data_IF_016334906455
#
_entry.id   IF_016334906455
#
_cell.length_a   1.000
_cell.length_b   1.000
_cell.length_c   1.000
_cell.angle_alpha   90.00
_cell.angle_beta   90.00
_cell.angle_gamma   90.00
#
_symmetry.space_group_name_H-M   'P 1'
#
loop_
_entity.id
_entity.type
_entity.pdbx_description
1 polymer ?
#
# COMPACT_ATOMS: atom_id res chain seq x y z
N UNK A 1 -17.89 28.89 -27.27
CA UNK A 1 -16.49 28.74 -27.90
C UNK A 1 -15.69 28.09 -26.30
N UNK A 2 -15.65 26.84 -26.09
CA UNK A 2 -15.00 26.22 -25.03
C UNK A 2 -13.84 24.94 -25.83
N UNK A 3 -13.12 25.69 -26.17
CA UNK A 3 -11.92 25.22 -26.09
C UNK A 3 -10.99 25.46 -25.93
N UNK A 4 -10.30 26.49 -25.58
CA UNK A 4 -9.29 27.39 -25.61
C UNK A 4 -8.53 26.88 -24.05
N UNK A 5 -8.11 25.57 -23.67
CA UNK A 5 -6.85 25.47 -22.81
C UNK A 5 -7.28 24.15 -21.46
N UNK A 6 -8.18 23.49 -22.15
CA UNK A 6 -7.93 21.99 -21.56
C UNK A 6 -6.78 21.73 -19.79
N UNK A 7 -5.70 21.99 -20.54
CA UNK A 7 -4.55 21.37 -19.47
C UNK A 7 -4.39 22.83 -18.56
N UNK A 8 -4.72 24.03 -18.83
CA UNK A 8 -4.71 24.78 -17.98
C UNK A 8 -5.72 25.13 -16.95
N UNK A 9 -7.03 24.44 -17.70
CA UNK A 9 -7.96 24.00 -16.58
C UNK A 9 -7.78 23.12 -15.56
N UNK A 10 -6.97 21.70 -15.83
CA UNK A 10 -6.51 20.70 -15.47
C UNK A 10 -5.76 21.22 -14.07
N UNK A 11 -5.09 22.53 -14.11
CA UNK A 11 -4.03 23.23 -12.77
C UNK A 11 -4.83 23.95 -12.17
N UNK A 12 -6.36 23.98 -12.65
CA UNK A 12 -7.08 25.31 -11.89
C UNK A 12 -7.43 25.07 -10.22
N UNK A 13 -6.43 25.83 -9.90
CA UNK A 13 -6.93 25.44 -8.08
C UNK A 13 -8.11 25.42 -7.57
N UNK A 14 -8.90 26.93 -8.38
CA UNK A 14 -10.11 26.77 -7.61
C UNK A 14 -11.15 25.57 -8.23
N UNK A 15 -11.00 25.26 -9.52
CA UNK A 15 -12.10 23.98 -10.19
C UNK A 15 -11.63 22.77 -8.97
N UNK A 16 -10.06 22.58 -9.33
CA UNK A 16 -10.22 20.91 -8.42
C UNK A 16 -10.40 21.14 -6.74
N UNK A 17 -9.97 22.47 -6.23
CA UNK A 17 -10.35 22.11 -5.15
C UNK A 17 -12.03 21.98 -4.39
N UNK A 18 -13.06 22.67 -5.42
CA UNK A 18 -14.22 22.65 -5.64
C UNK A 18 -15.05 21.16 -5.91
N UNK A 19 -14.09 20.50 -7.08
CA UNK A 19 -14.01 19.55 -7.10
C UNK A 19 -13.96 18.03 -6.15
N UNK A 20 -12.67 18.76 -5.94
CA UNK A 20 -12.10 17.60 -4.08
C UNK A 20 -13.01 17.46 -3.18
N UNK A 21 -13.89 18.89 -2.88
CA UNK A 21 -14.90 19.03 -1.61
C UNK A 21 -16.21 18.70 -2.28
N UNK A 22 -16.17 18.06 -3.33
CA UNK A 22 -17.89 17.97 -3.22
C UNK A 22 -18.39 16.80 -3.21
N UNK A 23 -19.44 16.61 -2.50
CA UNK A 23 -19.89 15.70 -1.61
C UNK A 23 -20.63 14.84 -2.84
N UNK A 24 -21.05 14.98 -3.96
CA UNK A 24 -21.44 14.64 -4.85
C UNK A 24 -21.15 13.16 -5.37
N UNK A 25 -22.12 11.82 -5.37
CA UNK A 25 -21.66 10.72 -5.67
C UNK A 25 -22.51 9.93 -6.88
N UNK A 26 -21.23 9.29 -7.83
CA UNK A 26 -22.18 9.07 -8.85
C UNK A 26 -22.86 7.91 -8.53
N UNK A 27 -24.07 7.15 -8.96
CA UNK A 27 -25.31 5.91 -9.02
C UNK A 27 -23.75 4.49 -9.03
N UNK A 28 -22.79 4.76 -9.61
CA UNK A 28 -22.09 3.92 -9.56
C UNK A 28 -21.11 3.90 -8.97
N UNK A 29 -20.83 4.39 -7.95
CA UNK A 29 -19.58 4.42 -6.53
C UNK A 29 -20.17 3.93 -5.33
N UNK A 30 -19.42 2.68 -4.82
CA UNK A 30 -19.79 2.36 -3.87
C UNK A 30 -19.40 2.80 -3.19
N UNK A 31 -20.30 3.45 -2.54
CA UNK A 31 -19.82 4.20 -1.22
C UNK A 31 -19.43 3.77 0.38
N UNK A 32 -19.75 2.62 0.49
CA UNK A 32 -19.58 1.81 1.71
C UNK A 32 -17.98 1.68 1.51
N UNK A 33 -17.23 1.54 0.47
CA UNK A 33 -16.07 0.65 0.57
C UNK A 33 -15.27 2.42 0.55
N UNK A 34 -15.94 3.42 0.26
CA UNK A 34 -15.04 4.97 0.73
C UNK A 34 -14.60 4.88 2.22
N UNK A 35 -16.13 5.35 2.89
CA UNK A 35 -16.50 4.50 4.21
C UNK A 35 -15.23 3.67 4.80
N UNK A 36 -14.70 2.83 4.63
CA UNK A 36 -14.02 1.52 4.90
C UNK A 36 -12.55 2.40 4.31
N UNK A 37 -12.54 2.68 3.60
CA UNK A 37 -10.87 3.49 2.95
C UNK A 37 -10.56 4.49 4.43
N UNK A 38 -11.70 5.36 4.69
CA UNK A 38 -11.59 6.49 5.56
C UNK A 38 -10.95 6.09 6.82
N UNK A 39 -11.89 4.88 7.81
CA UNK A 39 -11.46 4.08 8.74
C UNK A 39 -10.12 3.26 8.38
N UNK A 40 -9.82 2.60 7.62
CA UNK A 40 -8.48 2.07 7.39
C UNK A 40 -7.23 3.15 7.26
N UNK A 41 -7.47 4.35 6.06
CA UNK A 41 -6.71 5.29 6.47
C UNK A 41 -6.20 5.77 7.79
N UNK A 42 -7.06 5.73 8.74
CA UNK A 42 -7.10 6.91 10.47
C UNK A 42 -6.19 5.74 10.89
N UNK A 43 -7.17 4.33 11.25
CA UNK A 43 -5.77 3.23 11.66
C UNK A 43 -4.46 2.69 11.39
N UNK A 44 -4.22 2.99 9.44
CA UNK A 44 -2.74 3.14 9.43
C UNK A 44 -1.88 4.68 9.65
N UNK A 45 -2.83 5.63 9.76
CA UNK A 45 -2.22 6.72 10.29
C UNK A 45 -1.56 6.84 11.99
N UNK A 46 -2.63 6.50 13.14
CA UNK A 46 -2.62 6.08 14.31
C UNK A 46 -1.22 5.08 14.52
N UNK A 47 -1.67 3.73 14.20
CA UNK A 47 -0.86 3.18 14.26
C UNK A 47 0.99 3.36 13.54
N UNK A 48 1.55 3.74 12.59
CA UNK A 48 2.36 4.16 12.21
C UNK A 48 3.09 5.39 13.23
N UNK A 49 2.27 6.15 13.41
CA UNK A 49 2.77 7.73 14.15
C UNK A 49 3.01 6.80 15.55
N UNK A 50 2.30 5.95 16.26
CA UNK A 50 2.33 5.19 17.78
C UNK A 50 3.87 4.14 17.61
N UNK A 51 4.15 3.28 16.45
CA UNK A 51 5.22 2.00 16.52
C UNK A 51 6.01 4.00 16.47
N UNK A 52 5.96 4.88 15.11
CA UNK A 52 7.31 5.47 14.99
C UNK A 52 7.49 6.34 16.42
N UNK A 53 6.54 6.62 17.84
CA UNK A 53 7.12 7.06 18.89
C UNK A 53 7.52 6.48 19.81
N UNK A 54 7.37 4.57 20.07
CA UNK A 54 8.57 4.08 20.35
C UNK A 54 9.75 3.92 19.77
N UNK A 55 9.84 4.51 18.33
CA UNK A 55 11.46 4.47 18.23
C UNK A 55 12.67 5.94 18.55
N UNK A 56 11.36 6.83 19.44
CA UNK A 56 11.82 8.21 19.34
C UNK A 56 13.10 7.94 21.20
N UNK A 57 14.46 8.24 21.16
CA UNK A 57 15.80 7.57 22.12
C UNK A 57 15.24 8.46 23.68
N UNK A 58 13.89 9.23 23.41
CA UNK A 58 13.37 9.93 24.81
C UNK A 58 13.03 8.63 25.76
N UNK A 59 12.32 7.35 25.00
CA UNK A 59 12.24 6.41 25.58
C UNK A 59 12.55 5.16 26.62
N UNK A 60 12.51 5.20 27.71
CA UNK A 60 13.18 3.80 28.52
C UNK A 60 12.83 2.38 27.73
N UNK A 61 13.56 1.38 27.53
CA UNK A 61 13.27 0.03 26.99
C UNK A 61 12.21 -1.15 27.45
N UNK A 62 12.29 -0.86 29.10
CA UNK A 62 11.54 -1.03 30.11
C UNK A 62 9.86 -0.91 29.65
N UNK A 63 9.95 0.73 29.50
CA UNK A 63 8.38 1.35 29.15
C UNK A 63 7.97 1.02 28.14
N UNK A 64 8.53 0.55 27.23
CA UNK A 64 8.44 0.21 25.65
C UNK A 64 8.02 -1.40 25.87
N UNK A 65 8.46 -1.72 26.50
CA UNK A 65 8.22 -3.32 26.56
C UNK A 65 6.52 -3.65 27.08
N UNK A 66 6.49 -3.09 28.78
CA UNK A 66 5.66 -3.06 29.01
C UNK A 66 4.32 -2.56 28.37
N UNK A 67 4.44 -1.12 27.16
CA UNK A 67 3.39 -1.01 26.19
C UNK A 67 3.23 -1.71 25.16
N UNK A 68 4.26 -2.44 24.95
CA UNK A 68 4.05 -3.75 23.70
C UNK A 68 2.97 -5.07 24.93
N UNK A 69 3.10 -5.09 25.39
CA UNK A 69 2.75 -6.40 26.39
C UNK A 69 1.14 -6.35 26.54
N UNK A 70 0.70 -4.93 26.56
CA UNK A 70 -0.66 -4.53 26.78
C UNK A 70 -1.62 -4.53 26.02
N UNK A 71 -2.87 -5.44 26.02
CA UNK A 71 -3.81 -5.75 24.95
C UNK A 71 -4.31 -4.35 24.26
N UNK A 72 -4.32 -3.47 24.85
CA UNK A 72 -4.96 -1.96 24.04
C UNK A 72 -4.25 -1.94 23.03
N UNK A 73 -2.67 -2.02 22.69
CA UNK A 73 -2.00 -1.65 22.00
C UNK A 73 -1.85 -2.82 20.82
N UNK A 74 -2.79 -4.03 21.04
CA UNK A 74 -2.51 -5.09 20.17
C UNK A 74 -3.63 -4.32 18.64
N UNK A 75 -4.23 -3.20 18.55
CA UNK A 75 -4.77 -2.73 17.34
C UNK A 75 -3.56 -2.00 16.53
N UNK A 76 -2.32 -1.34 17.31
CA UNK A 76 -1.66 -0.78 16.89
C UNK A 76 -0.46 -1.83 16.66
N UNK A 77 0.15 -2.81 17.11
CA UNK A 77 0.71 -3.68 16.56
C UNK A 77 0.39 -4.65 15.45
N UNK A 78 -0.74 -4.59 15.53
CA UNK A 78 -1.63 -4.82 14.22
C UNK A 78 -2.07 -4.04 12.87
N UNK A 79 -1.23 -2.85 13.12
CA UNK A 79 -1.27 -2.10 11.70
C UNK A 79 -1.41 -2.48 10.48
N UNK A 80 -1.07 -3.63 10.49
CA UNK A 80 -0.42 -4.27 8.92
C UNK A 80 -2.20 -4.69 8.59
N UNK A 81 -3.09 -5.42 9.05
CA UNK A 81 -4.48 -5.66 8.94
C UNK A 81 -5.13 -4.31 8.32
N UNK A 82 -5.29 -3.45 8.97
CA UNK A 82 -5.85 -2.18 7.80
C UNK A 82 -5.07 -2.09 6.48
N UNK A 83 -3.65 -2.68 6.37
CA UNK A 83 -3.62 -2.99 4.89
C UNK A 83 -4.26 -3.56 3.86
N UNK A 84 -4.47 -4.57 4.81
CA UNK A 84 -5.03 -5.66 3.80
C UNK A 84 -6.81 -5.49 3.14
N UNK A 85 -7.17 -4.53 4.20
CA UNK A 85 -8.46 -3.80 3.66
C UNK A 85 -8.85 -3.07 2.37
N UNK A 86 -7.17 -2.40 2.04
CA UNK A 86 -6.59 -1.52 1.02
C UNK A 86 -6.58 -2.59 0.02
N UNK A 87 -5.88 -3.85 0.17
CA UNK A 87 -5.55 -4.73 -0.52
C UNK A 87 -7.82 -5.69 -1.30
N UNK A 88 -8.40 -5.96 -0.19
CA UNK A 88 -9.17 -6.29 -0.50
C UNK A 88 -10.22 -4.98 -1.39
N UNK A 89 -10.65 -3.87 -1.14
CA UNK A 89 -11.12 -3.27 -2.11
C UNK A 89 -10.29 -2.88 -3.46
N UNK A 90 -9.15 -2.54 -3.36
CA UNK A 90 -8.43 -2.45 -5.02
C UNK A 90 -9.02 -3.82 -5.42
N UNK A 91 -8.64 -5.26 -4.79
CA UNK A 91 -9.46 -6.45 -5.41
C UNK A 91 -10.99 -6.13 -6.31
N UNK A 92 -12.05 -5.92 -5.17
CA UNK A 92 -13.20 -5.67 -5.24
C UNK A 92 -13.66 -4.52 -6.86
N UNK A 93 -12.71 -3.61 -6.60
CA UNK A 93 -12.72 -2.22 -7.82
C UNK A 93 -11.97 -2.83 -8.96
N UNK A 94 -11.23 -3.50 -9.30
CA UNK A 94 -10.37 -3.87 -10.30
C UNK A 94 -11.42 -5.02 -10.93
N UNK A 95 -11.79 -5.83 -10.45
CA UNK A 95 -13.08 -6.70 -10.46
C UNK A 95 -14.93 -6.29 -10.99
N UNK A 96 -15.12 -4.93 -10.36
CA UNK A 96 -16.22 -4.61 -10.44
C UNK A 96 -15.99 -3.59 -11.67
N UNK A 97 -14.93 -2.71 -11.93
CA UNK A 97 -14.82 -2.33 -13.26
C UNK A 97 -14.60 -3.19 -14.35
N UNK A 98 -13.82 -3.94 -14.54
CA UNK A 98 -13.55 -5.47 -15.55
C UNK A 98 -15.08 -5.90 -15.68
N UNK A 99 -15.72 -6.17 -14.98
CA UNK A 99 -16.89 -6.55 -15.47
C UNK A 99 -17.60 -6.03 -15.79
N UNK A 100 -18.29 -4.55 -15.50
CA UNK A 100 -18.85 -3.81 -16.21
C UNK A 100 -18.32 -2.79 -17.39
N UNK A 101 -17.29 -3.01 -17.80
CA UNK A 101 -16.62 -3.20 -18.93
C UNK A 101 -16.97 -3.80 -20.14
N UNK A 102 -16.51 -5.03 -19.39
CA UNK A 102 -16.77 -6.14 -20.87
C UNK A 102 -18.55 -6.45 -21.07
N UNK A 103 -19.07 -5.94 -19.77
CA UNK A 103 -20.89 -6.24 -19.90
C UNK A 103 -20.98 -5.08 -20.60
N UNK A 104 -20.54 -3.91 -21.09
CA UNK A 104 -20.96 -3.05 -21.88
C UNK A 104 -20.67 -3.45 -23.92
N UNK A 105 -19.80 -4.73 -23.61
CA UNK A 105 -19.28 -4.65 -24.91
C UNK A 105 -17.86 -4.51 -25.57
N UNK A 106 -17.19 -3.60 -24.39
CA UNK A 106 -15.87 -3.21 -25.02
C UNK A 106 -15.04 -4.05 -24.94
N UNK A 107 -14.02 -4.12 -25.78
CA UNK A 107 -12.78 -4.88 -26.01
C UNK A 107 -11.72 -4.50 -24.86
N UNK A 108 -11.23 -5.58 -24.06
CA UNK A 108 -10.31 -5.55 -22.81
C UNK A 108 -8.78 -5.71 -23.76
N UNK A 109 -8.46 -4.58 -23.82
CA UNK A 109 -6.99 -4.49 -24.01
C UNK A 109 -5.88 -4.32 -22.48
N UNK A 110 -5.26 -5.20 -22.63
CA UNK A 110 -4.53 -5.18 -21.49
C UNK A 110 -3.38 -4.47 -21.42
N UNK A 111 -2.96 -3.60 -22.07
CA UNK A 111 -1.68 -3.05 -22.48
C UNK A 111 -2.24 -1.71 -22.19
N UNK A 112 -3.48 -1.15 -22.34
CA UNK A 112 -4.34 0.03 -21.80
C UNK A 112 -4.24 -0.05 -20.28
N UNK A 113 -4.94 -1.27 -19.85
CA UNK A 113 -5.33 -1.54 -18.58
C UNK A 113 -3.91 -1.36 -18.07
N UNK A 114 -3.18 -1.46 -18.35
CA UNK A 114 -1.64 -1.69 -17.24
C UNK A 114 -1.38 -0.03 -17.37
N UNK A 115 -1.38 0.26 -18.68
CA UNK A 115 -1.06 2.06 -18.63
C UNK A 115 -1.29 2.91 -17.84
N UNK A 116 -3.23 2.64 -17.79
CA UNK A 116 -3.97 3.61 -17.28
C UNK A 116 -3.77 3.85 -15.49
N UNK A 117 -3.25 2.48 -15.15
CA UNK A 117 -3.14 2.59 -13.63
C UNK A 117 -1.43 3.08 -13.52
N UNK A 118 -0.38 2.68 -14.12
CA UNK A 118 0.55 3.14 -14.07
C UNK A 118 0.85 4.69 -14.34
N UNK A 119 -0.02 5.14 -15.30
CA UNK A 119 -0.12 6.63 -15.17
C UNK A 119 -0.89 7.42 -14.15
N UNK A 120 -1.88 6.50 -13.86
CA UNK A 120 -2.65 7.41 -12.28
C UNK A 120 -1.86 7.26 -11.10
N UNK A 121 -0.66 6.15 -10.73
CA UNK A 121 -0.26 6.02 -9.66
C UNK A 121 1.13 6.75 -9.91
N UNK A 122 2.08 6.50 -11.05
CA UNK A 122 3.64 6.93 -10.39
C UNK A 122 3.01 8.32 -10.58
N UNK A 123 2.92 9.24 -10.89
CA UNK A 123 2.75 10.44 -10.93
C UNK A 123 3.01 10.95 -9.60
N UNK A 124 2.11 10.60 -8.15
CA UNK A 124 2.31 11.05 -6.69
C UNK A 124 3.70 10.36 -6.31
N UNK A 125 3.71 8.58 -6.65
CA UNK A 125 4.94 8.13 -6.12
C UNK A 125 6.21 8.90 -6.57
N UNK A 126 6.30 9.52 -7.96
CA UNK A 126 7.70 10.15 -8.29
C UNK A 126 7.52 11.69 -7.82
N UNK A 127 6.70 12.06 -7.47
CA UNK A 127 6.89 13.60 -6.56
C UNK A 127 7.43 12.76 -4.83
N UNK A 128 6.80 11.77 -4.37
CA UNK A 128 7.52 11.76 -3.54
C UNK A 128 8.61 11.05 -2.93
N UNK A 129 9.20 10.52 -4.34
CA UNK A 129 10.55 9.65 -4.83
C UNK A 129 11.44 11.12 -4.58
N UNK A 130 11.07 12.02 -5.54
CA UNK A 130 11.87 13.30 -5.76
C UNK A 130 12.33 14.16 -4.89
N UNK A 131 10.58 14.22 -3.74
CA UNK A 131 10.72 14.97 -2.69
C UNK A 131 11.37 14.53 -1.18
N UNK A 132 11.80 13.64 -1.29
CA UNK A 132 12.52 12.22 -0.13
C UNK A 132 13.98 12.73 -0.47
N UNK A 133 13.96 12.52 -2.26
CA UNK A 133 15.90 12.27 -2.98
C UNK A 133 16.21 13.47 -2.95
N UNK A 134 15.68 14.74 -2.71
CA UNK A 134 16.16 16.42 -3.10
C UNK A 134 16.13 17.17 -1.83
N UNK A 135 15.06 17.70 -1.08
CA UNK A 135 14.43 18.72 -0.88
C UNK A 135 13.96 17.97 0.58
N UNK A 136 13.66 17.11 0.93
CA UNK A 136 13.37 16.82 2.46
C UNK A 136 14.37 17.10 3.49
N UNK A 137 15.66 16.79 2.73
CA UNK A 137 16.56 16.12 4.20
C UNK A 137 16.86 17.73 4.63
N UNK A 138 16.30 18.74 3.93
CA UNK A 138 16.72 20.38 4.07
C UNK A 138 15.58 20.82 4.64
N UNK A 139 14.18 20.56 5.01
CA UNK A 139 13.08 21.06 5.91
C UNK A 139 13.01 21.48 7.33
N UNK A 140 14.60 20.71 7.78
CA UNK A 140 14.86 21.21 9.45
C UNK A 140 16.03 20.72 9.81
N UNK A 141 16.73 21.39 10.81
CA UNK A 141 18.49 21.14 11.03
C UNK A 141 18.13 20.75 12.45
N UNK A 142 17.99 19.24 12.38
CA UNK A 142 17.88 19.19 14.08
C UNK A 142 18.96 17.54 13.85
N UNK A 143 19.44 17.17 14.99
CA UNK A 143 20.99 16.36 15.26
C UNK A 143 19.62 14.58 14.88
N UNK A 144 18.62 14.72 15.29
CA UNK A 144 17.90 13.58 15.06
C UNK A 144 17.37 13.56 13.46
N UNK A 145 17.24 14.42 12.80
CA UNK A 145 16.38 15.02 11.19
C UNK A 145 17.99 14.38 10.62
N UNK A 146 19.15 14.75 10.79
CA UNK A 146 20.10 14.05 10.05
C UNK A 146 20.37 12.79 9.84
N UNK A 147 20.28 12.01 11.18
CA UNK A 147 20.74 10.82 11.39
C UNK A 147 19.69 10.27 10.61
N UNK A 148 17.80 10.36 10.49
CA UNK A 148 16.94 9.46 10.10
C UNK A 148 16.90 9.98 8.85
N UNK A 149 17.31 11.27 8.05
CA UNK A 149 16.84 11.37 6.60
C UNK A 149 18.03 11.04 6.03
N UNK A 150 19.39 11.01 6.52
CA UNK A 150 20.79 11.00 6.06
C UNK A 150 20.49 9.42 5.12
N UNK A 151 20.33 8.57 5.93
CA UNK A 151 19.31 7.57 5.56
C UNK A 151 18.50 7.05 4.53
N UNK A 152 17.24 7.89 4.76
CA UNK A 152 16.29 8.12 3.42
C UNK A 152 16.89 8.73 2.24
N UNK A 153 17.76 9.74 2.36
CA UNK A 153 17.96 10.59 1.58
C UNK A 153 19.51 9.54 0.53
N UNK A 154 19.71 8.98 1.24
CA UNK A 154 20.93 7.43 0.20
C UNK A 154 20.15 6.61 -0.02
N UNK A 155 19.23 6.49 0.63
CA UNK A 155 18.14 5.25 -0.03
C UNK A 155 17.66 5.23 -1.33
N UNK A 156 17.17 6.41 -1.40
CA UNK A 156 16.45 7.01 -2.71
C UNK A 156 17.14 7.39 -3.50
N UNK A 157 18.48 7.75 -3.44
CA UNK A 157 19.61 7.78 -4.04
C UNK A 157 20.13 6.52 -5.46
N UNK A 158 19.83 5.67 -4.29
CA UNK A 158 19.77 4.33 -5.15
C UNK A 158 19.37 3.58 -5.70
N UNK A 159 17.67 3.90 -4.54
CA UNK A 159 16.92 2.95 -5.06
C UNK A 159 15.53 3.81 -5.70
N UNK A 160 15.54 4.80 -6.02
CA UNK A 160 14.33 5.07 -6.68
C UNK A 160 13.61 4.72 -7.67
N UNK A 161 14.85 4.05 -8.69
CA UNK A 161 14.16 3.61 -9.74
C UNK A 161 13.14 2.20 -9.73
N UNK A 162 13.63 1.26 -8.46
CA UNK A 162 13.20 0.21 -8.09
C UNK A 162 12.23 0.71 -7.70
N UNK A 163 11.82 1.75 -6.57
CA UNK A 163 10.35 2.19 -6.37
C UNK A 163 9.20 2.68 -7.71
N UNK A 164 9.52 3.61 -8.80
CA UNK A 164 9.00 4.02 -9.59
C UNK A 164 8.64 2.87 -10.29
N UNK A 165 9.47 1.27 -10.56
CA UNK A 165 9.09 0.15 -11.24
C UNK A 165 8.21 -0.44 -10.33
N UNK A 166 8.23 -0.36 -9.19
CA UNK A 166 7.06 -0.98 -8.29
C UNK A 166 7.81 -2.59 -8.26
N UNK A 167 8.98 -2.62 -7.82
CA UNK A 167 9.98 -3.92 -7.54
C UNK A 167 10.80 -4.25 -6.32
N UNK A 168 10.76 -2.69 -5.53
CA UNK A 168 11.07 -2.80 -4.72
C UNK A 168 10.95 -3.56 -3.43
N UNK A 169 9.75 -4.26 -3.42
CA UNK A 169 9.70 -5.55 -2.38
C UNK A 169 10.68 -6.89 -2.84
N UNK A 170 11.13 -6.91 -4.21
CA UNK A 170 12.01 -7.81 -4.27
C UNK A 170 13.58 -7.39 -4.73
N UNK A 171 13.83 -6.55 -4.94
CA UNK A 171 15.13 -5.93 -5.11
C UNK A 171 15.82 -5.61 -3.89
N UNK A 172 15.37 -4.39 -3.25
CA UNK A 172 16.26 -4.21 -1.64
C UNK A 172 14.84 -3.89 -0.96
N UNK A 173 14.36 -4.45 -0.12
CA UNK A 173 13.25 -4.57 0.06
C UNK A 173 13.94 -3.96 2.14
N UNK A 174 15.22 -3.73 1.70
CA UNK A 174 15.38 -3.49 3.15
C UNK A 174 16.02 -1.75 3.03
N UNK A 175 16.49 -1.29 1.78
CA UNK A 175 17.01 -0.25 1.29
C UNK A 175 15.68 0.16 0.79
N UNK A 176 14.48 0.39 0.93
CA UNK A 176 13.22 1.14 0.26
C UNK A 176 13.84 2.70 0.03
N UNK A 177 13.79 3.54 -0.80
CA UNK A 177 13.37 4.76 -1.15
C UNK A 177 12.45 5.42 0.06
N UNK A 178 11.04 5.00 -0.50
CA UNK A 178 9.72 5.37 0.39
C UNK A 178 9.45 3.96 1.34
N UNK A 179 9.76 4.13 2.38
CA UNK A 179 9.24 2.69 2.96
C UNK A 179 7.70 2.23 2.79
N UNK A 180 6.85 3.67 2.61
CA UNK A 180 5.19 2.76 3.00
C UNK A 180 5.02 2.73 1.41
N UNK A 181 5.87 2.80 0.23
CA UNK A 181 5.46 2.03 -1.35
C UNK A 181 5.48 0.47 -0.99
N UNK A 182 6.01 0.12 -0.42
CA UNK A 182 6.01 -1.83 -0.31
C UNK A 182 4.45 -2.16 -0.53
N UNK A 183 3.22 -1.39 0.31
CA UNK A 183 2.02 -1.76 -0.13
C UNK A 183 1.43 -1.06 -1.58
N UNK A 184 1.87 -0.09 -2.02
CA UNK A 184 1.26 -0.01 -3.54
C UNK A 184 2.26 -0.34 -4.39
N UNK A 185 3.18 -1.10 -4.19
CA UNK A 185 4.10 -1.96 -4.53
C UNK A 185 3.61 -3.46 -5.17
N UNK A 186 2.97 -3.89 -4.00
CA UNK A 186 2.12 -5.49 -3.81
C UNK A 186 0.59 -4.55 -4.74
N UNK A 187 0.06 -3.77 -4.43
CA UNK A 187 -1.33 -3.78 -4.81
C UNK A 187 -1.21 -3.62 -6.69
N UNK A 188 -0.08 -3.10 -7.05
CA UNK A 188 0.30 -3.03 -8.89
C UNK A 188 0.82 -4.21 -9.22
N UNK A 189 1.75 -4.93 -8.22
CA UNK A 189 1.93 -6.16 -8.56
C UNK A 189 0.78 -7.37 -8.95
N UNK A 190 -0.02 -7.32 -7.67
CA UNK A 190 -1.35 -8.26 -7.64
C UNK A 190 -2.04 -7.69 -9.17
N UNK A 191 -2.24 -6.43 -8.99
CA UNK A 191 -3.22 -5.88 -10.34
C UNK A 191 -2.39 -6.30 -11.98
N UNK A 192 -1.06 -6.40 -12.28
CA UNK A 192 -0.13 -7.55 -13.09
C UNK A 192 -1.00 -8.67 -12.93
N UNK A 193 -1.05 -9.81 -12.47
CA UNK A 193 -1.15 -11.00 -12.31
C UNK A 193 -2.82 -11.06 -12.34
N UNK A 194 -4.21 -9.54 -11.82
CA UNK A 194 -5.12 -9.92 -12.18
C UNK A 194 -6.07 -10.31 -13.49
N UNK A 195 -5.03 -10.02 -14.78
CA UNK A 195 -5.89 -10.61 -15.60
C UNK A 195 -6.12 -12.68 -15.77
N UNK A 196 -5.19 -13.03 -15.68
CA UNK A 196 -5.14 -14.35 -15.16
C UNK A 196 -6.36 -14.79 -14.10
N UNK A 197 -6.91 -14.34 -13.50
CA UNK A 197 -8.18 -14.34 -12.38
C UNK A 197 -9.34 -13.83 -13.80
N UNK A 198 -9.32 -13.02 -14.28
CA UNK A 198 -10.40 -12.10 -14.47
C UNK A 198 -10.84 -12.60 -16.04
N UNK A 199 -10.16 -12.98 -16.90
CA UNK A 199 -10.41 -13.21 -18.24
C UNK A 199 -11.20 -14.64 -17.75
N UNK A 200 -10.69 -16.07 -17.23
CA UNK A 200 -11.56 -16.75 -17.20
C UNK A 200 -12.57 -16.64 -16.68
N UNK A 201 -12.33 -15.98 -15.29
CA UNK A 201 -13.64 -15.75 -14.53
C UNK A 201 -14.93 -15.62 -15.55
N UNK A 202 -14.69 -14.36 -16.02
CA UNK A 202 -15.75 -14.16 -16.96
C UNK A 202 -16.41 -14.97 -18.40
N UNK A 203 -15.37 -15.84 -18.85
CA UNK A 203 -15.50 -16.50 -19.98
C UNK A 203 -15.50 -17.72 -20.01
N UNK A 204 -15.01 -18.75 -18.73
CA UNK A 204 -15.21 -20.09 -18.50
C UNK A 204 -15.43 -19.75 -16.48
N UNK A 205 -16.86 -19.40 -15.97
CA UNK A 205 -16.95 -19.17 -14.70
C UNK A 205 -16.28 -20.49 -14.11
N UNK A 206 -16.54 -21.51 -13.74
CA UNK A 206 -16.09 -22.96 -13.36
C UNK A 206 -14.84 -22.75 -13.75
N UNK A 207 -14.13 -22.49 -14.35
CA UNK A 207 -12.50 -22.64 -14.95
C UNK A 207 -11.93 -21.32 -13.90
N UNK A 208 -12.96 -20.10 -13.82
CA UNK A 208 -12.17 -18.87 -12.92
C UNK A 208 -11.95 -19.12 -11.52
N UNK A 209 -13.43 -19.95 -10.78
CA UNK A 209 -13.67 -19.98 -9.65
C UNK A 209 -12.62 -21.10 -9.34
N UNK A 210 -12.48 -22.57 -9.99
CA UNK A 210 -10.75 -23.39 -9.65
C UNK A 210 -9.97 -22.99 -9.69
N UNK A 211 -9.71 -21.52 -10.92
CA UNK A 211 -7.92 -21.25 -10.18
C UNK A 211 -7.93 -20.11 -9.18
N UNK A 212 -9.29 -19.46 -8.93
CA UNK A 212 -9.31 -18.54 -7.51
C UNK A 212 -9.44 -19.36 -6.26
N UNK A 213 -9.76 -20.46 -6.21
CA UNK A 213 -9.79 -21.64 -5.06
C UNK A 213 -8.37 -22.24 -5.01
N UNK A 214 -7.69 -22.50 -6.09
CA UNK A 214 -5.90 -23.12 -6.28
C UNK A 214 -4.88 -21.70 -5.91
N UNK A 215 -5.41 -20.73 -6.39
CA UNK A 215 -4.62 -19.28 -5.94
C UNK A 215 -4.71 -19.07 -4.21
N UNK A 216 -5.46 -19.20 -3.94
CA UNK A 216 -6.00 -19.54 -2.28
C UNK A 216 -5.48 -20.53 -1.69
N UNK A 217 -5.45 -21.36 -1.92
CA UNK A 217 -4.61 -22.52 -1.23
C UNK A 217 -3.73 -22.21 -1.21
N UNK A 218 -3.16 -22.32 -2.82
CA UNK A 218 -1.31 -22.12 -2.72
C UNK A 218 -1.04 -20.97 -1.56
N UNK A 219 -1.57 -19.78 -1.52
CA UNK A 219 -1.32 -18.70 -1.17
C UNK A 219 -1.14 -19.10 0.77
N UNK A 220 -2.27 -20.04 1.03
CA UNK A 220 -2.71 -20.06 2.28
C UNK A 220 -1.03 -20.92 2.66
N UNK A 221 -1.23 -22.20 1.96
CA UNK A 221 -0.19 -23.37 2.06
C UNK A 221 1.54 -22.58 2.00
N UNK A 222 1.60 -21.70 0.91
CA UNK A 222 2.79 -21.50 1.28
C UNK A 222 3.49 -20.13 2.73
N UNK A 223 2.19 -19.60 2.82
CA UNK A 223 2.30 -18.74 4.07
C UNK A 223 2.40 -19.63 5.64
N UNK A 224 1.79 -20.59 5.33
CA UNK A 224 1.62 -21.52 6.54
C UNK A 224 3.23 -22.72 6.40
N UNK A 225 3.71 -23.01 5.46
CA UNK A 225 4.99 -23.85 5.24
C UNK A 225 6.24 -22.84 5.63
N UNK A 226 6.23 -21.27 4.77
CA UNK A 226 7.05 -20.42 5.33
C UNK A 226 6.90 -20.32 6.75
N UNK A 227 5.95 -19.75 7.36
CA UNK A 227 5.74 -19.62 9.12
C UNK A 227 6.64 -20.96 9.50
N UNK A 228 6.01 -22.36 9.43
CA UNK A 228 6.54 -23.73 10.15
C UNK A 228 8.19 -23.32 9.36
N UNK A 229 9.09 -23.39 8.46
CA UNK A 229 10.49 -23.84 7.71
C UNK A 229 11.17 -22.29 8.25
N UNK A 230 10.51 -21.24 8.98
CA UNK A 230 11.29 -20.12 9.36
C UNK A 230 11.23 -20.44 10.53
N UNK A 231 10.59 -21.05 11.65
CA UNK A 231 10.47 -21.04 12.89
C UNK A 231 9.51 -19.47 13.39
N UNK A 232 9.01 -18.88 12.80
CA UNK A 232 8.17 -17.27 12.66
C UNK A 232 7.16 -17.81 13.96
N UNK A 233 7.79 -16.77 14.95
CA UNK A 233 6.91 -16.90 16.19
C UNK A 233 5.99 -15.27 15.61
N UNK A 234 4.70 -15.87 16.95
CA UNK A 234 3.48 -15.17 15.96
C UNK A 234 3.38 -13.62 16.07
N UNK A 235 2.34 -13.31 14.99
CA UNK A 235 3.09 -11.70 14.46
C UNK A 235 2.72 -10.67 15.73
N UNK A 236 3.63 -10.36 16.70
CA UNK A 236 3.83 -9.73 17.37
C UNK A 236 4.93 -8.44 17.11
N UNK A 237 5.04 -7.27 16.86
CA UNK A 237 6.23 -6.81 16.62
C UNK A 237 7.47 -6.42 17.41
N UNK A 238 7.05 -7.43 18.79
CA UNK A 238 8.17 -7.26 19.22
C UNK A 238 7.93 -8.83 19.96
N UNK A 239 8.41 -9.99 19.42
CA UNK A 239 8.57 -11.35 19.83
C UNK A 239 9.88 -11.67 21.11
N UNK A 240 9.49 -11.97 22.44
CA UNK A 240 10.18 -12.36 23.28
C UNK A 240 11.10 -13.79 22.76
N UNK A 241 12.00 -14.03 22.63
CA UNK A 241 12.96 -14.84 23.07
C UNK A 241 12.82 -15.70 24.23
N UNK A 242 11.82 -16.96 24.53
CA UNK A 242 11.72 -17.62 25.41
C UNK A 242 12.76 -18.19 25.85
N UNK A 243 14.09 -18.76 25.02
CA UNK A 243 15.17 -19.05 25.10
C UNK A 243 15.92 -18.38 26.93
N UNK A 244 15.76 -16.69 26.94
CA UNK A 244 16.37 -16.67 27.92
C UNK A 244 15.51 -16.88 28.94
N UNK A 245 14.75 -17.39 29.50
CA UNK A 245 13.98 -17.83 30.65
C UNK A 245 14.79 -19.07 31.02
N UNK A 246 14.96 -20.20 30.44
CA UNK A 246 15.43 -21.14 30.79
C UNK A 246 17.37 -21.39 31.01
N UNK A 247 17.85 -20.29 31.14
CA UNK A 247 19.41 -20.18 31.44
C UNK A 247 19.71 -19.67 32.10
#
# INVERSE_FOLDING_TARGET
GSEKNSILYAFSLKTNVSQMLSTRTSPTTLNCLNGLRVLAMFWILAGHRMLQMLSFPKQRGRDVLEVSEDYSWAPVESTQLAVEIFFLISGILVTYGYLQHTLKGNKFNILTFYLHRYLRLTPSLAALVLLYGTIAIRFTDGPLWRRVFDRQYFNCRHNWWATLTYINNYYDPYRMCVSQSWFVSSIFQLYLFSPILLIPLHKRPKLGLLLTAMFVLISTMGGLWNAIAKDLKGGMAVSLDRRSEDA
#
